data_IF_753544783158
#
_entry.id   IF_753544783158
#
_cell.length_a   1.000
_cell.length_b   1.000
_cell.length_c   1.000
_cell.angle_alpha   90.00
_cell.angle_beta   90.00
_cell.angle_gamma   90.00
#
_symmetry.space_group_name_H-M   'P 1'
#
loop_
_entity.id
_entity.type
_entity.pdbx_description
1 polymer ?
#
# COMPACT_ATOMS: atom_id res chain seq x y z
N UNK A 1 10.94 4.60 29.99
CA UNK A 1 10.59 4.11 28.18
C UNK A 1 9.64 3.29 28.92
N UNK A 2 8.13 3.44 28.76
CA UNK A 2 6.96 2.94 29.35
C UNK A 2 6.80 1.84 28.60
N UNK A 3 5.39 0.70 29.01
CA UNK A 3 5.23 -0.68 28.64
C UNK A 3 4.77 -0.14 26.89
N UNK A 4 4.15 1.01 27.39
CA UNK A 4 3.41 1.57 26.15
C UNK A 4 4.43 1.63 24.51
N UNK A 5 5.45 2.12 25.37
CA UNK A 5 6.00 2.37 24.18
C UNK A 5 7.04 1.91 23.12
N UNK A 6 7.37 0.30 23.95
CA UNK A 6 7.85 -0.69 23.47
C UNK A 6 6.39 -1.48 22.25
N UNK A 7 4.73 -1.32 22.53
CA UNK A 7 3.63 -1.97 21.89
C UNK A 7 3.75 -0.95 20.66
N UNK A 8 4.17 0.35 20.57
CA UNK A 8 4.08 1.68 20.10
C UNK A 8 5.05 1.40 18.49
N UNK A 9 6.74 0.92 19.43
CA UNK A 9 7.82 0.34 18.09
C UNK A 9 7.52 -0.31 17.67
N UNK A 10 6.96 -1.65 18.61
CA UNK A 10 7.11 -2.86 17.90
C UNK A 10 6.21 -3.30 17.16
N UNK A 11 5.01 -2.37 17.15
CA UNK A 11 3.81 -1.99 16.00
C UNK A 11 4.48 -1.64 14.78
N UNK A 12 4.94 -0.66 14.61
CA UNK A 12 5.73 0.37 13.67
C UNK A 12 6.67 -0.84 12.91
N UNK A 13 7.80 -1.49 13.37
CA UNK A 13 8.73 -2.61 13.06
C UNK A 13 7.97 -3.28 12.64
N UNK A 14 6.94 -3.90 13.01
CA UNK A 14 6.02 -5.05 12.55
C UNK A 14 5.64 -4.76 10.84
N UNK A 15 5.27 -2.77 10.80
CA UNK A 15 4.66 -2.60 9.60
C UNK A 15 5.73 -2.18 8.84
N UNK A 16 6.69 -1.66 9.37
CA UNK A 16 7.94 -1.49 8.08
C UNK A 16 8.40 -2.82 7.29
N UNK A 17 8.52 -3.83 8.25
CA UNK A 17 8.99 -5.04 7.58
C UNK A 17 8.13 -5.76 6.74
N UNK A 18 7.07 -5.74 7.46
CA UNK A 18 6.05 -6.27 6.55
C UNK A 18 5.56 -5.32 5.03
N UNK A 19 6.17 -4.05 4.71
CA UNK A 19 5.88 -3.40 3.69
C UNK A 19 7.08 -3.35 3.16
N UNK A 20 8.14 -3.48 3.54
CA UNK A 20 9.31 -3.88 2.75
C UNK A 20 9.38 -5.46 2.16
N UNK A 21 9.13 -6.35 3.01
CA UNK A 21 8.51 -7.79 2.40
C UNK A 21 7.93 -7.88 1.24
N UNK A 22 6.53 -7.33 1.13
CA UNK A 22 5.70 -7.14 0.26
C UNK A 22 6.37 -6.43 -1.33
N UNK A 23 7.17 -5.20 -1.12
CA UNK A 23 7.76 -4.43 -2.08
C UNK A 23 8.58 -5.37 -2.47
N UNK A 24 9.47 -6.01 -2.09
CA UNK A 24 10.74 -7.21 -2.34
C UNK A 24 9.61 -7.93 -3.33
N UNK A 25 9.08 -8.87 -2.58
CA UNK A 25 8.25 -9.74 -3.62
C UNK A 25 7.22 -9.22 -4.71
N UNK A 26 7.28 -8.26 -4.47
CA UNK A 26 6.38 -7.22 -6.07
C UNK A 26 7.52 -6.83 -7.29
N UNK A 27 9.21 -6.66 -6.28
CA UNK A 27 10.05 -6.19 -6.86
C UNK A 27 10.71 -8.07 -7.77
N UNK A 28 10.38 -8.74 -6.95
CA UNK A 28 10.90 -9.91 -7.84
C UNK A 28 10.54 -11.11 -8.35
N UNK A 29 9.29 -10.60 -8.15
CA UNK A 29 7.90 -11.53 -9.09
C UNK A 29 7.07 -10.85 -10.06
N UNK A 30 7.17 -9.27 -9.76
CA UNK A 30 5.94 -8.92 -10.56
C UNK A 30 4.86 -8.77 -9.27
N UNK A 31 3.97 -7.84 -9.82
CA UNK A 31 2.98 -7.74 -8.75
C UNK A 31 1.55 -8.65 -8.88
N UNK A 32 1.74 -9.65 -10.07
CA UNK A 32 0.48 -10.43 -10.07
C UNK A 32 1.12 -11.52 -9.85
N UNK A 33 2.40 -12.05 -9.42
CA UNK A 33 3.02 -13.40 -8.89
C UNK A 33 2.62 -13.11 -7.77
N UNK A 34 3.51 -12.07 -7.42
CA UNK A 34 3.84 -11.66 -5.90
C UNK A 34 2.39 -12.14 -5.34
N UNK A 35 0.63 -11.52 -5.78
CA UNK A 35 -0.56 -11.58 -5.16
C UNK A 35 -0.80 -13.29 -5.46
N UNK A 36 -0.32 -13.97 -6.45
CA UNK A 36 -0.61 -15.40 -6.96
C UNK A 36 0.00 -16.11 -5.61
N UNK A 37 1.01 -15.83 -5.04
CA UNK A 37 2.35 -16.43 -4.09
C UNK A 37 1.38 -15.70 -2.39
N UNK A 38 0.74 -14.80 -2.31
CA UNK A 38 0.08 -14.28 -0.80
C UNK A 38 -1.24 -14.68 -0.86
N UNK A 39 -1.86 -14.99 -2.02
CA UNK A 39 -2.81 -16.03 -2.13
C UNK A 39 -3.21 -16.89 -1.96
N UNK A 40 -1.88 -17.86 -1.88
CA UNK A 40 -1.49 -19.03 -2.37
C UNK A 40 -1.41 -19.59 -0.43
N UNK A 41 -0.50 -18.92 0.30
CA UNK A 41 -0.16 -18.65 1.57
C UNK A 41 -1.62 -18.42 2.17
N UNK A 42 -2.14 -17.81 1.80
CA UNK A 42 -3.60 -18.05 2.66
C UNK A 42 -4.00 -17.07 3.43
N UNK A 43 -3.20 -16.08 3.98
CA UNK A 43 -3.09 -14.85 5.03
C UNK A 43 -3.71 -13.42 4.25
N UNK A 44 -5.29 -13.64 4.72
CA UNK A 44 -6.13 -12.64 4.33
C UNK A 44 -5.76 -11.02 4.68
N UNK A 45 -4.71 -10.93 6.02
CA UNK A 45 -4.27 -9.73 6.50
C UNK A 45 -2.89 -9.09 5.60
N UNK A 46 -2.32 -10.42 5.00
CA UNK A 46 -0.92 -10.03 4.06
C UNK A 46 -1.14 -9.54 2.58
N UNK A 47 -2.62 -10.36 2.01
CA UNK A 47 -3.00 -9.74 0.89
C UNK A 47 -3.62 -8.62 0.60
N UNK A 48 -4.61 -8.15 2.39
CA UNK A 48 -4.88 -6.56 1.97
C UNK A 48 -3.68 -5.83 2.44
N UNK A 49 -2.63 -5.78 2.92
CA UNK A 49 -1.72 -5.27 3.16
C UNK A 49 -0.90 -5.09 1.96
N UNK A 50 -0.99 -6.12 0.47
CA UNK A 50 -0.06 -5.99 -0.30
C UNK A 50 -1.10 -4.95 -1.64
N UNK A 51 -2.41 -5.18 -0.85
CA UNK A 51 -3.19 -4.37 -2.26
C UNK A 51 -2.87 -2.64 -1.59
N UNK A 52 -2.60 -2.79 -0.24
CA UNK A 52 -3.11 -1.19 0.27
C UNK A 52 -1.25 -0.41 0.13
N UNK A 53 -0.44 -1.42 -0.33
CA UNK A 53 0.82 -0.94 -0.59
C UNK A 53 1.37 -0.78 -1.91
N UNK A 54 0.22 -1.30 -2.54
CA UNK A 54 0.27 -1.51 -4.15
C UNK A 54 -0.19 0.15 -4.82
N UNK A 55 -1.65 0.17 -3.81
CA UNK A 55 -2.17 1.62 -4.19
C UNK A 55 -1.30 2.41 -4.04
N UNK A 56 -0.68 2.88 -2.65
CA UNK A 56 -0.15 3.47 -2.13
C UNK A 56 0.98 4.21 -3.45
N UNK A 57 2.13 2.93 -3.98
CA UNK A 57 2.97 3.20 -4.92
C UNK A 57 2.64 3.98 -6.37
N UNK A 58 0.96 3.34 -6.70
CA UNK A 58 0.17 3.86 -7.84
C UNK A 58 0.00 5.15 -7.48
N UNK A 59 -0.50 5.36 -6.37
CA UNK A 59 -0.71 6.90 -6.02
C UNK A 59 0.18 8.20 -6.00
N UNK A 60 1.65 7.90 -5.43
CA UNK A 60 2.72 8.56 -6.09
C UNK A 60 3.28 8.00 -7.53
N UNK A 61 3.44 7.43 -8.08
CA UNK A 61 3.62 7.24 -9.63
C UNK A 61 2.75 8.41 -10.41
N UNK A 62 1.22 8.14 -10.23
CA UNK A 62 0.84 9.37 -11.26
C UNK A 62 0.33 10.61 -10.36
N UNK A 63 0.71 10.94 -8.86
CA UNK A 63 1.44 12.01 -8.70
C UNK A 63 2.91 12.57 -9.25
N UNK A 64 3.71 11.93 -9.35
CA UNK A 64 4.66 12.10 -10.48
C UNK A 64 4.42 12.37 -11.83
N UNK A 65 3.58 11.73 -11.91
CA UNK A 65 3.38 11.82 -13.54
C UNK A 65 2.22 12.96 -13.96
N UNK A 66 1.87 13.79 -12.56
CA UNK A 66 0.70 15.33 -12.95
C UNK A 66 -0.52 14.96 -12.43
N UNK A 67 -1.04 13.67 -12.56
CA UNK A 67 -2.49 13.30 -12.05
C UNK A 67 -2.90 13.67 -11.42
N UNK A 68 -3.91 14.39 -11.53
CA UNK A 68 -4.80 14.98 -10.36
C UNK A 68 -5.14 13.57 -9.02
N UNK A 69 -5.64 13.94 -7.69
CA UNK A 69 -5.77 13.62 -7.19
C UNK A 69 -7.76 12.61 -7.05
N UNK A 70 -7.98 13.19 -8.36
CA UNK A 70 -9.58 12.83 -8.93
C UNK A 70 -9.41 11.71 -9.92
N UNK A 71 -8.85 12.38 -10.99
CA UNK A 71 -8.38 10.84 -11.39
C UNK A 71 -7.71 9.81 -11.11
N UNK A 72 -6.78 10.17 -10.41
CA UNK A 72 -6.15 8.88 -9.97
C UNK A 72 -6.73 8.20 -9.08
N UNK A 73 -7.79 8.62 -7.88
CA UNK A 73 -9.06 7.43 -7.25
C UNK A 73 -9.57 6.62 -8.14
N UNK A 74 -9.94 7.41 -9.80
CA UNK A 74 -10.62 6.41 -10.53
C UNK A 74 -9.66 5.42 -10.63
N UNK A 75 -8.52 5.78 -11.19
CA UNK A 75 -7.74 4.49 -11.82
C UNK A 75 -6.93 3.71 -10.86
N UNK A 76 -7.07 3.84 -9.73
CA UNK A 76 -6.11 3.07 -8.56
C UNK A 76 -7.61 2.03 -7.99
N UNK A 77 -8.94 2.57 -8.07
CA UNK A 77 -9.77 1.80 -8.09
C UNK A 77 -10.28 0.75 -8.98
N UNK A 78 -10.27 1.29 -10.07
CA UNK A 78 -10.51 0.41 -11.18
C UNK A 78 -8.84 -0.62 -11.16
N UNK A 79 -7.73 -0.89 -11.16
CA UNK A 79 -6.56 -1.50 -10.95
C UNK A 79 -6.89 -2.33 -9.52
N UNK A 80 -7.02 -1.69 -8.42
CA UNK A 80 -7.21 -2.76 -7.39
C UNK A 80 -8.67 -3.20 -6.84
N UNK A 81 -9.09 -2.80 -7.78
CA UNK A 81 -10.69 -3.37 -7.61
C UNK A 81 -11.43 -2.96 -5.86
N UNK A 82 -11.02 -2.21 -6.21
CA UNK A 82 -11.75 -1.30 -4.65
C UNK A 82 -12.53 0.03 -4.72
N UNK A 83 -13.20 0.46 -3.73
CA UNK A 83 -13.44 1.62 -3.85
C UNK A 83 -13.51 2.79 -4.15
N UNK A 84 -13.76 4.05 -4.96
CA UNK A 84 -13.20 4.68 -5.89
C UNK A 84 -13.48 5.40 -4.01
N UNK A 85 -13.96 5.84 -3.26
CA UNK A 85 -13.50 6.19 -1.55
C UNK A 85 -12.26 5.44 -1.22
N UNK A 86 -11.92 4.65 -1.16
CA UNK A 86 -11.05 3.94 -0.26
C UNK A 86 -9.80 4.43 -1.13
N UNK A 87 -9.72 4.37 -2.78
CA UNK A 87 -8.61 4.58 -3.43
C UNK A 87 -8.40 6.17 -3.24
N UNK A 88 -9.39 7.42 -2.66
CA UNK A 88 -9.00 8.58 -2.91
C UNK A 88 -8.30 8.47 -1.70
N UNK A 89 -8.70 8.13 -0.28
CA UNK A 89 -7.23 8.22 1.14
C UNK A 89 -5.93 8.28 0.18
N UNK A 90 -5.70 7.49 -0.44
CA UNK A 90 -4.19 7.42 -1.14
C UNK A 90 -3.77 8.66 -2.48
N UNK A 91 -4.48 8.62 -2.79
CA UNK A 91 -4.80 9.88 -4.08
C UNK A 91 -4.23 11.12 -2.80
N UNK A 92 -5.10 11.30 -2.60
CA UNK A 92 -5.02 12.49 -1.05
C UNK A 92 -3.69 12.47 -0.34
N UNK A 93 -3.52 11.08 0.06
CA UNK A 93 -1.97 11.03 0.94
C UNK A 93 -0.93 11.97 0.45
N UNK A 94 -0.48 11.64 -0.95
CA UNK A 94 0.41 11.76 -1.70
C UNK A 94 0.72 13.57 -1.90
N UNK A 95 -0.22 14.31 -2.04
CA UNK A 95 -0.12 15.43 -1.75
C UNK A 95 0.08 16.19 -0.42
N UNK A 96 -0.07 15.85 0.94
CA UNK A 96 -0.08 16.22 1.64
C UNK A 96 1.40 16.08 2.08
N UNK A 97 2.27 17.56 3.04
CA UNK A 97 3.12 17.20 2.88
C UNK A 97 3.66 16.34 4.07
N UNK A 98 4.77 15.73 4.27
CA UNK A 98 4.72 14.37 5.21
C UNK A 98 3.80 12.89 4.63
N UNK A 99 4.05 12.63 3.44
CA UNK A 99 3.28 11.61 2.55
C UNK A 99 3.71 9.88 2.99
N UNK A 100 3.79 9.23 3.96
CA UNK A 100 4.12 8.06 4.40
C UNK A 100 5.27 8.22 4.78
#
# INVERSE_FOLDING_TARGET
MSPGDYSRAERAYRQVSSTWAIELLARQHGPEQAKRLLDAVGRPEAIAAFTRIMAAQQAQQLHDAGVTPRAASYLIAERHRMSVRNARRYADAVTKPGGF
#
